data_IF_435405877421
#
_entry.id   IF_435405877421
#
_cell.length_a   1.000
_cell.length_b   1.000
_cell.length_c   1.000
_cell.angle_alpha   90.00
_cell.angle_beta   90.00
_cell.angle_gamma   90.00
#
_symmetry.space_group_name_H-M   'P 1'
#
loop_
_entity.id
_entity.type
_entity.pdbx_description
1 polymer ?
#
# COMPACT_ATOMS: atom_id res chain seq x y z
N UNK A 1 -44.66 27.50 48.04
CA UNK A 1 -44.85 26.97 47.08
C UNK A 1 -43.72 27.43 45.74
N UNK A 2 -42.78 28.12 45.90
CA UNK A 2 -41.76 28.92 45.34
C UNK A 2 -40.53 28.23 44.91
N UNK A 3 -39.61 27.32 46.49
CA UNK A 3 -38.32 26.73 46.35
C UNK A 3 -38.71 25.40 45.45
N UNK A 4 -39.48 24.60 44.96
CA UNK A 4 -39.38 23.64 44.66
C UNK A 4 -39.74 23.57 42.09
N UNK A 5 -39.91 25.48 42.04
CA UNK A 5 -40.07 25.99 40.89
C UNK A 5 -38.75 26.36 40.17
N UNK A 6 -37.82 26.41 40.91
CA UNK A 6 -36.22 27.25 40.87
C UNK A 6 -35.27 26.14 41.06
N UNK A 7 -35.55 24.92 41.59
CA UNK A 7 -34.64 23.98 41.20
C UNK A 7 -35.11 23.10 40.02
N UNK A 8 -36.32 22.83 39.69
CA UNK A 8 -35.94 21.97 38.32
C UNK A 8 -35.96 22.65 36.99
N UNK A 9 -35.51 24.10 37.20
CA UNK A 9 -35.35 25.49 35.96
C UNK A 9 -33.77 25.13 36.50
N UNK A 10 -33.19 24.81 37.32
CA UNK A 10 -31.62 25.05 37.41
C UNK A 10 -31.00 23.56 37.44
N UNK A 11 -31.69 22.78 37.34
CA UNK A 11 -31.51 20.97 36.95
C UNK A 11 -31.58 20.97 35.52
N UNK A 12 -32.40 21.57 35.07
CA UNK A 12 -32.64 21.50 33.28
C UNK A 12 -31.62 22.48 32.56
N UNK A 13 -31.04 23.53 33.32
CA UNK A 13 -30.00 24.30 32.70
C UNK A 13 -28.91 23.27 32.76
N UNK A 14 -29.22 22.93 34.05
CA UNK A 14 -27.38 21.83 33.97
C UNK A 14 -27.32 20.96 32.29
N UNK A 15 -28.87 20.11 32.51
CA UNK A 15 -28.45 19.34 31.44
C UNK A 15 -28.27 19.79 30.23
N UNK A 16 -28.78 20.67 29.77
CA UNK A 16 -28.77 21.34 28.53
C UNK A 16 -27.13 21.77 28.28
N UNK A 17 -26.31 22.07 29.59
CA UNK A 17 -25.21 22.50 29.27
C UNK A 17 -23.98 21.10 28.91
N UNK A 18 -24.66 20.33 29.88
CA UNK A 18 -23.96 18.57 29.43
C UNK A 18 -24.08 18.19 28.37
N UNK A 19 -25.08 17.85 27.65
CA UNK A 19 -25.67 17.54 26.26
C UNK A 19 -24.67 18.71 25.48
N UNK A 20 -24.85 19.68 25.47
CA UNK A 20 -23.55 20.52 24.00
C UNK A 20 -22.07 20.63 24.27
N UNK A 21 -21.70 20.13 25.58
CA UNK A 21 -20.59 19.49 25.58
C UNK A 21 -20.16 18.51 24.81
N UNK A 22 -21.00 17.51 24.88
CA UNK A 22 -20.83 15.95 23.96
C UNK A 22 -20.65 16.37 22.37
N UNK A 23 -21.37 17.14 21.84
CA UNK A 23 -21.35 17.37 20.48
C UNK A 23 -20.14 18.12 19.61
N UNK A 24 -19.34 18.73 20.87
CA UNK A 24 -18.03 18.79 20.08
C UNK A 24 -16.44 18.11 19.92
N UNK A 25 -17.04 16.82 20.18
CA UNK A 25 -15.87 15.59 20.16
C UNK A 25 -15.68 15.03 19.25
N UNK A 26 -16.74 15.35 17.99
CA UNK A 26 -16.63 13.87 16.68
C UNK A 26 -16.90 15.12 15.59
N UNK A 27 -15.24 15.60 15.13
CA UNK A 27 -14.87 15.71 14.33
C UNK A 27 -13.11 15.32 13.84
N UNK A 28 -13.33 13.87 14.00
CA UNK A 28 -11.97 13.07 13.70
C UNK A 28 -12.23 13.65 11.93
N UNK A 29 -11.55 14.77 11.79
CA UNK A 29 -11.89 14.61 9.91
C UNK A 29 -10.36 14.21 9.22
N UNK A 30 -10.98 12.89 8.47
CA UNK A 30 -9.95 12.00 8.04
C UNK A 30 -9.06 12.84 7.14
N UNK A 31 -7.46 13.44 7.55
CA UNK A 31 -6.96 13.79 6.41
C UNK A 31 -6.50 12.85 5.53
N UNK A 32 -7.09 12.71 4.40
CA UNK A 32 -6.53 11.90 3.62
C UNK A 32 -5.66 13.01 3.12
N UNK A 33 -4.34 13.12 3.47
CA UNK A 33 -3.82 13.54 3.06
C UNK A 33 -2.93 13.00 1.35
N UNK A 34 -3.59 13.18 0.40
CA UNK A 34 -2.98 12.94 -0.84
C UNK A 34 -1.61 13.79 -1.14
N UNK A 35 -0.59 13.01 -0.43
CA UNK A 35 1.01 13.28 -1.07
C UNK A 35 1.35 12.99 -2.37
N UNK A 36 0.94 13.96 -3.04
CA UNK A 36 1.64 13.52 -4.39
C UNK A 36 3.28 12.92 -4.26
N UNK A 37 3.26 12.22 -3.80
CA UNK A 37 4.46 11.40 -3.99
C UNK A 37 5.27 10.98 -5.45
N UNK A 38 6.39 11.26 -5.61
CA UNK A 38 7.02 11.12 -7.26
C UNK A 38 6.44 10.08 -7.91
N UNK A 39 6.01 9.97 -9.03
CA UNK A 39 6.09 8.27 -9.79
C UNK A 39 7.69 7.87 -10.12
N UNK A 40 7.91 6.56 -9.75
CA UNK A 40 8.78 6.54 -10.10
C UNK A 40 9.34 5.22 -11.02
N UNK A 41 9.99 5.40 -11.95
CA UNK A 41 9.89 4.54 -13.47
C UNK A 41 11.01 3.53 -13.08
N UNK A 42 10.91 2.67 -13.68
CA UNK A 42 11.88 1.71 -13.70
C UNK A 42 11.78 0.86 -15.21
N UNK A 43 13.26 0.72 -15.34
CA UNK A 43 13.39 -0.49 -16.81
C UNK A 43 13.92 -1.89 -16.12
N UNK A 44 13.48 -2.90 -16.67
CA UNK A 44 14.24 -4.03 -16.52
C UNK A 44 14.93 -4.62 -17.26
N UNK A 45 15.71 -5.34 -17.68
CA UNK A 45 16.89 -6.03 -18.24
C UNK A 45 16.31 -7.03 -18.92
N UNK A 46 15.55 -7.03 -20.31
CA UNK A 46 14.96 -8.00 -20.65
C UNK A 46 16.39 -8.81 -21.14
N UNK A 47 15.91 -10.26 -20.97
CA UNK A 47 16.77 -11.76 -21.33
C UNK A 47 16.20 -12.19 -22.55
N UNK A 48 15.26 -12.35 -22.76
CA UNK A 48 13.99 -12.56 -24.14
C UNK A 48 14.15 -11.75 -25.32
N UNK A 49 14.88 -12.35 -25.96
CA UNK A 49 14.98 -11.12 -27.60
C UNK A 49 13.58 -11.28 -28.05
N UNK A 50 13.06 -11.70 -27.63
CA UNK A 50 11.25 -11.97 -28.64
C UNK A 50 10.12 -11.26 -27.79
N UNK A 51 10.15 -10.74 -26.26
CA UNK A 51 8.95 -10.71 -25.44
C UNK A 51 8.70 -9.45 -26.24
N UNK A 52 6.89 -8.32 -26.80
CA UNK A 52 6.94 -7.18 -26.31
C UNK A 52 7.04 -6.63 -25.27
N UNK A 53 7.61 -4.99 -25.33
CA UNK A 53 7.57 -4.30 -23.96
C UNK A 53 6.11 -3.85 -23.41
N UNK A 54 5.95 -4.27 -21.97
CA UNK A 54 4.47 -3.34 -21.88
C UNK A 54 5.57 -2.35 -20.49
N UNK A 55 4.07 -1.70 -20.01
CA UNK A 55 4.31 -0.74 -18.50
C UNK A 55 3.76 -1.13 -17.90
N UNK A 56 3.69 -1.08 -16.81
CA UNK A 56 2.89 -1.53 -15.77
C UNK A 56 2.90 -0.75 -14.25
N UNK A 57 1.47 0.10 -14.13
CA UNK A 57 1.85 0.59 -13.05
C UNK A 57 1.54 0.26 -11.76
N UNK A 58 2.78 0.45 -10.24
CA UNK A 58 2.57 -0.59 -9.35
C UNK A 58 2.00 0.41 -8.08
N UNK A 59 1.25 0.38 -7.04
CA UNK A 59 0.45 1.11 -6.10
C UNK A 59 0.61 0.04 -4.92
N UNK A 60 1.70 0.58 -3.85
CA UNK A 60 2.12 -0.26 -2.70
C UNK A 60 1.70 0.60 -1.67
N UNK A 61 0.83 0.03 -0.65
CA UNK A 61 0.11 0.36 0.03
C UNK A 61 1.38 0.16 1.83
N UNK A 62 2.09 1.22 2.16
CA UNK A 62 2.52 0.77 3.43
C UNK A 62 1.95 0.40 5.07
N UNK A 63 1.89 -0.33 5.64
CA UNK A 63 0.84 -0.36 6.63
C UNK A 63 1.10 0.41 7.97
N UNK A 64 0.53 1.36 8.80
CA UNK A 64 0.49 2.34 9.28
C UNK A 64 1.15 1.55 10.88
N UNK A 65 1.18 0.28 10.99
CA UNK A 65 2.30 -0.40 11.89
C UNK A 65 4.08 -0.78 11.26
N UNK A 66 4.18 -0.60 10.34
CA UNK A 66 5.36 -0.42 9.40
C UNK A 66 6.11 0.65 9.91
N UNK A 67 7.45 0.94 10.30
CA UNK A 67 8.63 1.59 10.63
C UNK A 67 8.47 2.93 10.29
N UNK A 68 8.56 4.12 10.48
CA UNK A 68 8.35 5.53 9.83
C UNK A 68 8.80 5.58 8.83
N UNK A 69 10.09 5.15 8.41
CA UNK A 69 10.45 5.04 7.31
C UNK A 69 11.52 3.82 7.06
N UNK A 70 11.60 3.02 5.98
CA UNK A 70 13.22 2.34 5.97
C UNK A 70 13.94 2.71 4.75
N UNK A 71 14.92 2.37 4.92
CA UNK A 71 16.18 2.33 4.13
C UNK A 71 16.75 0.85 3.54
N UNK A 72 15.64 0.16 3.51
CA UNK A 72 15.96 -1.28 3.02
C UNK A 72 15.70 -1.62 1.81
N UNK A 73 16.90 -2.28 1.10
CA UNK A 73 16.97 -1.87 -0.39
C UNK A 73 15.31 -3.44 -0.72
N UNK A 74 14.27 -2.70 -1.69
CA UNK A 74 12.99 -3.40 -1.68
C UNK A 74 13.14 -3.84 -3.40
N UNK A 75 12.93 -5.15 -3.41
CA UNK A 75 13.43 -5.65 -4.92
C UNK A 75 11.85 -6.40 -4.84
N UNK A 76 10.86 -6.97 -6.43
CA UNK A 76 9.66 -7.09 -6.90
C UNK A 76 10.08 -7.76 -7.68
N UNK A 77 9.02 -8.88 -7.91
CA UNK A 77 8.79 -9.98 -9.05
C UNK A 77 7.66 -10.05 -9.19
N UNK A 78 6.86 -10.00 -10.57
CA UNK A 78 5.59 -10.47 -10.51
C UNK A 78 5.55 -10.86 -12.20
N UNK A 79 4.26 -11.97 -12.18
CA UNK A 79 4.38 -12.41 -13.65
C UNK A 79 3.02 -13.52 -13.62
N UNK A 80 2.78 -14.34 -14.74
CA UNK A 80 1.93 -14.96 -14.69
C UNK A 80 2.67 -16.43 -14.88
N UNK A 81 1.49 -17.52 -15.23
CA UNK A 81 1.44 -18.86 -15.49
C UNK A 81 2.18 -19.62 -16.17
N UNK A 82 2.30 -18.52 -17.79
CA UNK A 82 3.21 -19.40 -18.98
C UNK A 82 4.96 -18.77 -18.58
N UNK A 83 5.32 -18.17 -17.52
CA UNK A 83 7.13 -17.83 -17.38
C UNK A 83 7.23 -16.65 -17.65
N UNK A 84 6.15 -15.61 -18.10
CA UNK A 84 6.50 -14.05 -18.20
C UNK A 84 6.84 -13.88 -16.92
N UNK A 85 7.85 -12.64 -16.63
CA UNK A 85 8.01 -12.29 -15.17
C UNK A 85 8.79 -10.95 -15.28
N UNK A 86 8.27 -10.05 -14.96
CA UNK A 86 8.86 -8.59 -14.38
C UNK A 86 9.56 -8.72 -13.41
N UNK A 87 11.14 -8.02 -13.35
CA UNK A 87 11.43 -8.08 -11.99
C UNK A 87 12.25 -6.86 -12.09
N UNK A 88 12.03 -5.82 -11.04
CA UNK A 88 12.73 -5.03 -10.45
C UNK A 88 13.86 -5.26 -9.30
N UNK A 89 15.33 -5.37 -9.51
CA UNK A 89 16.00 -5.59 -8.51
C UNK A 89 15.74 -4.34 -7.37
N UNK A 90 15.59 -3.42 -7.62
CA UNK A 90 15.44 -2.23 -6.68
C UNK A 90 14.32 -1.08 -7.18
N UNK A 91 13.14 -1.32 -5.97
CA UNK A 91 12.22 0.24 -6.35
C UNK A 91 13.57 1.84 -6.06
N UNK A 92 13.82 2.00 -6.41
CA UNK A 92 15.22 2.91 -6.40
C UNK A 92 14.41 4.68 -6.29
N UNK A 93 14.25 5.25 -5.27
CA UNK A 93 14.74 6.50 -5.28
C UNK A 93 15.77 7.11 -4.78
N UNK A 94 17.13 7.52 -4.95
CA UNK A 94 17.62 8.35 -4.02
C UNK A 94 17.16 9.28 -3.22
N UNK A 95 16.18 10.11 -3.10
CA UNK A 95 15.77 11.91 -2.41
C UNK A 95 14.38 10.65 -2.55
N UNK A 96 14.03 9.90 -2.47
CA UNK A 96 12.27 9.65 -1.92
C UNK A 96 12.11 9.18 -0.51
N UNK A 97 10.62 9.67 -0.10
CA UNK A 97 10.54 9.43 0.91
C UNK A 97 9.03 8.42 0.75
N UNK A 98 9.64 7.19 -0.18
CA UNK A 98 9.33 5.93 -0.11
C UNK A 98 9.19 5.04 0.83
N UNK A 99 8.02 4.14 1.11
CA UNK A 99 7.70 3.37 2.19
C UNK A 99 7.41 3.43 3.54
N UNK A 100 7.10 5.39 3.60
CA UNK A 100 6.85 5.50 4.96
C UNK A 100 5.56 5.05 5.62
N UNK A 101 5.53 4.89 6.51
CA UNK A 101 4.67 4.68 7.94
C UNK A 101 3.04 5.10 7.45
N UNK A 102 1.67 4.36 7.09
CA UNK A 102 0.35 5.01 6.51
C UNK A 102 0.38 5.71 5.19
N UNK A 103 1.65 5.05 4.09
CA UNK A 103 1.96 5.84 3.03
C UNK A 103 1.16 4.94 1.53
N UNK A 104 0.75 5.80 0.35
CA UNK A 104 0.97 4.79 -0.22
C UNK A 104 1.89 5.30 -1.51
N UNK A 105 2.81 4.51 -2.27
CA UNK A 105 4.00 4.87 -3.17
C UNK A 105 3.49 3.92 -4.40
N UNK A 106 3.51 5.15 -5.73
CA UNK A 106 3.32 4.61 -7.22
C UNK A 106 4.70 4.06 -7.76
N UNK A 107 4.89 3.28 -8.64
CA UNK A 107 5.87 3.30 -9.59
C UNK A 107 5.00 2.75 -10.79
N UNK A 108 6.35 3.21 -11.61
CA UNK A 108 5.92 2.48 -13.13
C UNK A 108 6.95 1.74 -13.91
N UNK A 109 6.60 0.50 -14.31
CA UNK A 109 8.12 -0.36 -14.01
C UNK A 109 7.54 -1.10 -15.88
N UNK A 110 8.72 -0.76 -16.93
CA UNK A 110 8.53 -2.02 -17.52
C UNK A 110 9.62 -3.42 -17.96
N UNK A 111 8.66 -4.17 -18.68
CA UNK A 111 8.72 -5.49 -18.65
C UNK A 111 8.67 -6.20 -20.41
N UNK A 112 8.57 -7.66 -20.20
CA UNK A 112 7.63 -8.23 -21.00
C UNK A 112 6.23 -8.24 -20.71
N UNK A 113 5.71 -8.31 -21.65
CA UNK A 113 4.01 -8.39 -21.61
C UNK A 113 3.41 -9.85 -21.01
N UNK A 114 3.49 -9.57 -19.79
CA UNK A 114 2.56 -10.59 -19.06
C UNK A 114 1.01 -10.60 -19.23
N UNK A 115 0.34 -11.96 -19.39
CA UNK A 115 -0.82 -12.25 -20.41
C UNK A 115 -2.12 -12.14 -18.69
N UNK A 116 -1.86 -12.86 -17.47
CA UNK A 116 -2.67 -12.42 -16.66
C UNK A 116 -1.71 -13.19 -14.77
N UNK A 117 -1.54 -11.54 -14.35
CA UNK A 117 -0.51 -11.81 -13.18
C UNK A 117 -1.14 -12.62 -12.18
N UNK A 118 -0.77 -13.66 -11.88
CA UNK A 118 -1.31 -14.31 -10.73
C UNK A 118 -0.24 -14.76 -9.92
N UNK A 119 1.10 -14.44 -9.37
CA UNK A 119 1.70 -14.03 -8.63
C UNK A 119 2.78 -12.77 -8.69
N UNK A 120 2.58 -12.51 -7.27
CA UNK A 120 3.99 -11.04 -6.86
C UNK A 120 4.25 -11.57 -5.83
N UNK A 121 6.03 -11.17 -5.50
CA UNK A 121 6.86 -11.26 -4.40
C UNK A 121 7.78 -10.69 -4.53
N UNK A 122 8.02 -10.34 -3.32
CA UNK A 122 9.10 -8.77 -2.82
C UNK A 122 9.77 -9.81 -2.13
N UNK A 123 10.99 -8.53 -2.12
CA UNK A 123 12.33 -8.66 -1.10
C UNK A 123 13.06 -7.95 -0.35
N UNK A 124 13.06 -8.04 0.58
CA UNK A 124 13.38 -6.77 1.61
C UNK A 124 14.77 -7.03 2.11
N UNK A 125 15.76 -6.45 1.84
CA UNK A 125 16.93 -6.37 2.73
C UNK A 125 17.70 -5.48 2.90
N UNK A 126 17.97 -5.29 4.55
CA UNK A 126 18.35 -4.26 5.55
C UNK A 126 18.01 -4.60 6.92
N UNK A 127 18.67 -3.70 7.76
CA UNK A 127 17.96 -3.44 9.42
C UNK A 127 16.73 -3.02 9.49
N UNK A 128 16.25 -2.11 9.33
CA UNK A 128 15.11 -1.32 9.62
C UNK A 128 13.50 -1.83 9.17
N UNK A 129 13.42 -3.14 8.59
CA UNK A 129 12.59 -3.72 8.81
C UNK A 129 11.07 -2.84 7.76
N UNK A 130 10.17 -3.63 7.33
CA UNK A 130 9.10 -3.41 6.54
C UNK A 130 7.77 -3.85 6.86
N UNK A 131 6.62 -3.30 6.79
CA UNK A 131 5.27 -4.05 6.57
C UNK A 131 4.58 -3.72 5.38
N UNK A 132 4.71 -4.11 4.48
CA UNK A 132 3.47 -3.76 3.40
C UNK A 132 2.19 -3.83 3.81
N UNK A 133 1.28 -3.02 3.64
CA UNK A 133 -0.23 -3.78 3.87
C UNK A 133 -0.74 -4.32 2.56
N UNK A 134 -0.29 -3.98 1.29
CA UNK A 134 -0.92 -4.70 -0.09
C UNK A 134 0.20 -4.03 -0.58
N UNK A 135 -0.03 -4.55 -2.45
CA UNK A 135 0.65 -4.44 -3.74
C UNK A 135 0.04 -4.41 -4.72
N UNK A 136 -0.62 -3.78 -6.01
CA UNK A 136 -1.77 -3.60 -6.59
C UNK A 136 -1.15 -3.27 -7.85
N UNK A 137 -1.31 -4.01 -8.92
CA UNK A 137 -0.83 -3.85 -10.66
C UNK A 137 -1.79 -3.49 -11.23
N UNK A 138 -1.71 -2.71 -11.96
CA UNK A 138 -2.22 -2.55 -13.62
C UNK A 138 -1.10 -2.43 -14.64
N UNK A 139 -2.07 -3.65 -15.11
CA UNK A 139 -1.24 -3.88 -17.04
C UNK A 139 -2.07 -3.01 -17.72
N UNK A 140 -1.49 -3.24 -19.15
CA UNK A 140 -2.26 -2.24 -20.21
C UNK A 140 -4.18 -2.50 -20.54
N UNK A 141 -3.70 -4.06 -20.32
CA UNK A 141 -5.20 -4.83 -21.33
C UNK A 141 -6.11 -5.59 -20.12
N UNK A 142 -5.43 -5.16 -18.47
CA UNK A 142 -6.31 -6.11 -18.23
C UNK A 142 -6.87 -5.62 -16.73
N UNK A 143 -7.84 -5.63 -16.06
CA UNK A 143 -8.15 -5.43 -14.24
C UNK A 143 -6.69 -5.47 -13.31
N UNK A 144 -6.80 -4.05 -12.37
CA UNK A 144 -5.81 -4.45 -11.64
C UNK A 144 -5.89 -5.36 -10.53
N UNK A 145 -5.53 -6.45 -10.09
CA UNK A 145 -4.79 -7.32 -9.51
C UNK A 145 -4.15 -6.71 -7.75
N UNK A 146 -4.51 -7.14 -6.92
CA UNK A 146 -3.98 -6.78 -5.26
C UNK A 146 -3.95 -7.90 -4.49
N UNK A 147 -2.72 -8.11 -4.37
CA UNK A 147 -1.71 -8.85 -2.91
C UNK A 147 -1.96 -8.08 -1.88
N UNK A 148 -2.38 -8.51 -0.98
CA UNK A 148 -2.65 -8.08 0.65
C UNK A 148 -1.34 -9.08 1.22
N UNK A 149 -0.59 -8.27 2.08
CA UNK A 149 0.85 -8.92 2.97
C UNK A 149 0.68 -8.60 3.93
N UNK A 150 0.28 -7.25 4.87
CA UNK A 150 -0.15 -6.92 6.10
C UNK A 150 0.85 -7.74 7.14
N UNK A 151 1.99 -7.97 6.73
CA UNK A 151 3.13 -8.21 7.72
C UNK A 151 4.38 -8.05 7.48
N UNK A 152 5.64 -7.87 7.98
CA UNK A 152 6.38 -7.50 8.22
C UNK A 152 7.43 -8.87 6.97
N UNK A 153 8.22 -8.10 6.03
CA UNK A 153 8.74 -9.22 5.29
C UNK A 153 10.30 -9.48 6.05
N UNK A 154 10.61 -11.11 6.31
CA UNK A 154 11.77 -11.18 6.33
C UNK A 154 12.78 -10.81 5.99
N UNK A 155 14.22 -10.72 6.49
CA UNK A 155 15.57 -9.88 5.71
C UNK A 155 15.79 -10.91 4.53
N UNK A 156 16.30 -10.65 3.57
CA UNK A 156 16.87 -11.34 2.45
C UNK A 156 16.03 -13.04 1.79
N UNK A 157 15.01 -13.04 1.92
CA UNK A 157 13.66 -14.03 1.48
C UNK A 157 12.97 -13.48 0.55
N UNK A 158 12.61 -14.03 -0.61
CA UNK A 158 11.70 -13.97 -1.75
C UNK A 158 10.38 -14.26 -0.93
N UNK A 159 9.37 -13.22 -0.47
CA UNK A 159 8.58 -13.51 0.23
C UNK A 159 7.05 -12.90 -0.49
N UNK A 160 5.43 -13.34 -0.72
CA UNK A 160 4.77 -13.31 -1.59
C UNK A 160 3.78 -14.67 -1.50
N UNK A 161 3.10 -14.32 -3.17
CA UNK A 161 1.89 -15.44 -3.36
C UNK A 161 2.25 -16.20 -4.82
N UNK A 162 1.85 -17.27 -4.69
CA UNK A 162 1.82 -17.59 -5.86
C UNK A 162 0.40 -18.32 -6.35
N UNK A 163 -0.45 -17.26 -7.09
CA UNK A 163 -2.30 -17.88 -7.42
C UNK A 163 -2.23 -18.26 -8.66
N UNK A 164 -1.04 -18.98 -9.14
CA UNK A 164 -0.98 -19.86 -10.65
C UNK A 164 -1.47 -21.27 -10.38
N UNK A 165 -2.66 -21.02 -11.48
CA UNK A 165 -2.84 -22.21 -11.68
C UNK A 165 -1.97 -23.04 -12.61
N UNK A 166 -1.82 -24.47 -12.13
CA UNK A 166 -0.93 -25.15 -13.06
C UNK A 166 -1.73 -25.45 -14.19
N UNK A 167 -1.24 -25.07 -15.36
CA UNK A 167 -2.13 -25.51 -16.59
C UNK A 167 -1.00 -26.91 -17.01
N UNK A 168 -1.80 -27.72 -16.75
CA UNK A 168 -1.56 -29.38 -17.54
C UNK A 168 -1.71 -28.64 -19.01
N UNK A 169 -0.29 -28.60 -19.61
CA UNK A 169 -0.39 -28.88 -21.05
C UNK A 169 -0.68 -30.23 -21.33
#
# INVERSE_FOLDING_TARGET
MVIMKMSVHLFGLLFLSLVAFFFCLSEATSITSTSTKPLIFIETNQSTATARSCSYTLTIKTSCSSPKYTRDRVSIAFGDSYGFEVHAPKLDDPSSKIFESCSTDTFQIRGPCIYEICYLKLKRVGSDGWKPESVKVYGPDRPAITFKYDKFLPNGVWFGFNHCKKRFL
#
